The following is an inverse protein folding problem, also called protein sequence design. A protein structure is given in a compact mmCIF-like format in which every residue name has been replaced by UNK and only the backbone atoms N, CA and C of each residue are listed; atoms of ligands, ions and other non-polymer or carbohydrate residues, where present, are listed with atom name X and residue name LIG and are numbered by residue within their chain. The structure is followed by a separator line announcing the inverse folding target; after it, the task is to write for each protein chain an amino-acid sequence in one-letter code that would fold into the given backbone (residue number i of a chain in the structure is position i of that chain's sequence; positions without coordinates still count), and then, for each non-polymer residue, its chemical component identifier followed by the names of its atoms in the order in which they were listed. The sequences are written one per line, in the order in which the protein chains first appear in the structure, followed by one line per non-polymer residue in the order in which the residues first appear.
data_IF_926569685462
#
_entry.id   IF_926569685462
#
_cell.length_a   1.000
_cell.length_b   1.000
_cell.length_c   1.000
_cell.angle_alpha   90.00
_cell.angle_beta   90.00
_cell.angle_gamma   90.00
#
_symmetry.space_group_name_H-M   'P 1'
#
loop_
_entity.id
_entity.type
_entity.pdbx_description
1 polymer ?
#
# COMPACT_ATOMS: atom_id res chain seq x y z
N UNK A 1 39.47 -12.09 -23.29
CA UNK A 1 40.64 -10.73 -23.51
C UNK A 1 39.60 -9.53 -23.16
N UNK A 2 40.11 -9.50 -21.43
CA UNK A 2 40.78 -8.50 -21.30
C UNK A 2 40.24 -6.98 -21.86
N UNK A 3 40.28 -6.12 -20.79
CA UNK A 3 40.56 -5.80 -19.41
C UNK A 3 41.11 -4.78 -19.67
N UNK A 4 40.98 -3.22 -18.95
CA UNK A 4 41.29 -2.66 -18.33
C UNK A 4 41.97 -0.87 -19.50
N UNK A 5 41.89 0.10 -19.29
CA UNK A 5 42.71 0.95 -18.89
C UNK A 5 42.33 2.70 -18.87
N UNK A 6 41.42 3.07 -18.04
CA UNK A 6 42.10 4.21 -16.69
C UNK A 6 42.63 5.25 -17.46
N UNK A 7 41.85 6.70 -17.26
CA UNK A 7 42.29 7.61 -16.62
C UNK A 7 43.62 8.66 -17.47
N UNK A 8 43.55 9.79 -17.68
CA UNK A 8 44.11 10.74 -17.82
C UNK A 8 43.55 12.18 -17.52
N UNK A 9 44.04 12.97 -16.38
CA UNK A 9 44.25 14.17 -15.76
C UNK A 9 43.82 15.43 -16.65
N UNK A 10 43.18 16.47 -16.56
CA UNK A 10 43.39 17.62 -15.51
C UNK A 10 44.21 18.72 -15.99
N UNK A 11 43.31 19.98 -16.51
CA UNK A 11 43.70 21.41 -17.24
C UNK A 11 44.80 21.92 -18.20
N UNK A 12 44.22 22.88 -18.53
CA UNK A 12 44.75 24.22 -19.15
C UNK A 12 43.73 25.43 -18.82
N UNK A 13 44.04 26.51 -18.10
CA UNK A 13 43.67 27.06 -17.48
C UNK A 13 43.96 28.83 -18.47
N UNK A 14 42.95 29.85 -18.40
CA UNK A 14 43.18 30.86 -18.68
C UNK A 14 43.48 31.52 -20.39
N UNK A 15 42.59 32.50 -20.67
CA UNK A 15 42.63 33.62 -20.81
C UNK A 15 41.19 34.11 -21.58
N UNK A 16 41.35 35.67 -20.69
CA UNK A 16 40.61 36.94 -21.28
C UNK A 16 39.44 37.19 -20.58
N UNK A 17 39.13 38.13 -19.68
CA UNK A 17 38.30 39.47 -19.58
C UNK A 17 37.71 40.03 -20.53
N UNK A 18 36.24 39.48 -20.26
CA UNK A 18 35.22 39.97 -20.60
C UNK A 18 34.42 40.58 -19.74
N UNK A 19 34.17 41.95 -19.28
CA UNK A 19 33.50 42.69 -18.66
C UNK A 19 32.06 42.53 -19.23
N UNK A 20 31.16 41.18 -19.07
CA UNK A 20 29.40 41.32 -19.57
C UNK A 20 28.74 41.81 -18.23
N UNK A 21 28.48 42.92 -18.07
CA UNK A 21 27.61 43.89 -17.84
C UNK A 21 26.25 42.57 -17.53
N UNK A 22 26.15 42.48 -16.17
CA UNK A 22 25.08 41.77 -15.45
C UNK A 22 23.93 42.72 -15.71
N UNK A 23 23.30 42.45 -16.78
CA UNK A 23 21.68 43.27 -16.79
C UNK A 23 21.35 42.18 -16.20
N UNK A 24 20.87 43.05 -14.80
CA UNK A 24 19.97 41.78 -13.66
C UNK A 24 18.65 41.55 -14.76
N UNK A 25 18.69 40.32 -15.75
CA UNK A 25 17.26 39.61 -15.75
C UNK A 25 16.84 38.76 -14.65
N UNK A 26 16.41 39.97 -13.73
CA UNK A 26 15.57 39.22 -12.62
C UNK A 26 14.24 38.37 -13.31
N UNK A 27 14.77 37.42 -13.74
CA UNK A 27 13.81 36.59 -13.83
C UNK A 27 13.09 36.47 -12.34
N UNK A 28 11.94 37.09 -12.18
CA UNK A 28 10.93 36.67 -11.93
C UNK A 28 10.71 35.32 -11.67
N UNK A 29 11.67 34.11 -10.81
CA UNK A 29 10.99 32.99 -10.77
C UNK A 29 9.51 32.98 -10.21
N UNK A 30 8.61 33.08 -10.99
CA UNK A 30 7.47 33.28 -10.43
C UNK A 30 6.88 32.17 -9.46
N UNK A 31 6.55 32.24 -8.39
CA UNK A 31 6.45 31.68 -7.16
C UNK A 31 5.33 30.81 -7.55
N UNK A 32 5.51 29.28 -8.14
CA UNK A 32 4.43 28.09 -8.63
C UNK A 32 4.38 27.83 -7.06
N UNK A 33 3.21 28.64 -6.43
CA UNK A 33 1.84 27.83 -5.53
C UNK A 33 1.21 27.03 -5.67
N UNK A 34 1.38 26.26 -6.03
CA UNK A 34 0.35 25.33 -6.54
C UNK A 34 -0.46 25.28 -5.23
N UNK A 35 -1.90 25.00 -6.25
CA UNK A 35 -2.94 24.59 -4.77
C UNK A 35 -2.96 23.36 -4.52
N UNK A 36 -2.42 22.46 -3.51
CA UNK A 36 -2.19 21.54 -2.79
C UNK A 36 -3.46 20.98 -1.97
N UNK A 37 -4.74 21.71 -1.45
CA UNK A 37 -5.66 21.81 -1.68
C UNK A 37 -7.06 21.37 -2.11
N UNK A 38 -6.33 21.61 -3.22
CA UNK A 38 -7.13 21.22 -5.12
C UNK A 38 -6.57 20.13 -5.20
N UNK A 39 -5.58 19.83 -5.33
CA UNK A 39 -4.78 18.38 -5.58
C UNK A 39 -5.16 17.15 -4.64
N UNK A 40 -5.54 17.64 -3.50
CA UNK A 40 -5.20 16.36 -2.48
C UNK A 40 -7.29 16.01 -2.76
N UNK A 41 -7.97 17.20 -2.72
CA UNK A 41 -9.52 17.11 -3.11
C UNK A 41 -9.41 16.12 -4.46
N UNK A 42 -8.76 16.15 -5.49
CA UNK A 42 -8.74 15.42 -6.84
C UNK A 42 -8.23 14.22 -6.51
N UNK A 43 -6.82 13.66 -5.82
CA UNK A 43 -7.00 12.42 -5.47
C UNK A 43 -7.43 11.81 -4.91
N UNK A 44 -8.05 12.69 -3.93
CA UNK A 44 -9.74 11.48 -3.35
C UNK A 44 -10.70 11.37 -4.30
N UNK A 45 -10.76 12.11 -5.31
CA UNK A 45 -11.56 12.01 -6.22
C UNK A 45 -11.27 10.83 -7.09
N UNK A 46 -10.24 10.65 -7.60
CA UNK A 46 -9.67 9.45 -8.33
C UNK A 46 -9.80 8.36 -7.82
N UNK A 47 -9.63 8.16 -6.20
CA UNK A 47 -10.14 7.05 -5.46
C UNK A 47 -11.89 6.51 -5.97
N UNK A 48 -12.83 7.50 -5.65
CA UNK A 48 -13.95 7.01 -6.16
C UNK A 48 -14.07 6.69 -7.72
N UNK A 49 -13.89 7.25 -8.73
CA UNK A 49 -13.35 6.93 -10.01
C UNK A 49 -12.72 5.69 -10.08
N UNK A 50 -11.89 5.00 -9.35
CA UNK A 50 -11.65 3.16 -9.21
C UNK A 50 -12.35 2.57 -8.50
N UNK A 51 -13.53 2.70 -7.59
CA UNK A 51 -14.18 2.05 -6.72
C UNK A 51 -14.91 0.58 -7.83
N UNK A 52 -14.60 -1.00 -7.39
CA UNK A 52 -15.60 -1.71 -8.22
C UNK A 52 -16.52 -2.25 -7.06
N UNK A 53 -17.84 -2.53 -7.23
CA UNK A 53 -18.66 -3.76 -7.02
C UNK A 53 -19.98 -2.35 -6.84
N UNK A 54 -21.00 -2.31 -6.16
CA UNK A 54 -22.16 -1.64 -5.74
C UNK A 54 -21.66 -0.05 -5.16
N UNK A 55 -21.61 1.01 -6.67
CA UNK A 55 -21.38 2.44 -5.92
C UNK A 55 -22.20 3.08 -4.79
N UNK A 56 -21.88 3.97 -4.23
CA UNK A 56 -22.24 4.30 -2.99
C UNK A 56 -23.69 5.46 -3.15
N UNK A 57 -24.47 5.64 -2.86
CA UNK A 57 -25.30 7.26 -3.37
C UNK A 57 -24.28 8.56 -3.13
N UNK A 58 -23.23 8.47 -2.36
CA UNK A 58 -22.42 9.80 -1.76
C UNK A 58 -21.09 9.71 -2.89
N UNK A 59 -21.27 8.63 -3.99
CA UNK A 59 -20.78 8.61 -5.25
C UNK A 59 -20.65 10.29 -5.91
N UNK A 60 -18.94 10.82 -6.08
CA UNK A 60 -19.57 12.12 -7.03
C UNK A 60 -19.20 11.72 -8.00
N UNK A 61 -18.52 10.52 -8.75
CA UNK A 61 -18.27 10.89 -10.47
C UNK A 61 -19.21 9.43 -10.59
N UNK A 62 -19.89 10.63 -11.63
CA UNK A 62 -21.07 10.45 -12.29
C UNK A 62 -21.17 9.06 -13.75
N UNK A 63 -19.66 9.46 -14.24
CA UNK A 63 -19.46 8.48 -15.19
C UNK A 63 -18.87 7.31 -14.61
N UNK A 64 -19.09 6.53 -13.62
CA UNK A 64 -18.61 5.66 -13.43
C UNK A 64 -20.04 4.46 -12.64
N UNK A 65 -20.58 3.59 -12.89
CA UNK A 65 -21.48 2.69 -12.69
C UNK A 65 -21.43 1.55 -11.53
N UNK A 66 -22.27 0.76 -11.46
CA UNK A 66 -21.98 -0.47 -10.40
C UNK A 66 -21.76 -1.28 -11.50
N UNK A 67 -20.36 -2.28 -11.08
CA UNK A 67 -19.93 -3.10 -11.75
C UNK A 67 -18.96 -4.54 -11.24
N UNK A 68 -18.56 -5.28 -11.39
CA UNK A 68 -17.86 -6.56 -11.08
C UNK A 68 -19.10 -7.16 -9.87
N UNK A 69 -20.10 -7.25 -9.60
CA UNK A 69 -21.34 -7.52 -9.02
C UNK A 69 -21.44 -9.13 -8.40
N UNK A 70 -20.73 -9.81 -9.28
CA UNK A 70 -20.59 -10.98 -9.47
C UNK A 70 -19.45 -11.84 -8.97
N UNK A 71 -18.32 -10.78 -8.11
CA UNK A 71 -16.73 -10.76 -7.49
C UNK A 71 -16.91 -11.66 -6.63
N UNK A 72 -16.26 -13.27 -7.06
CA UNK A 72 -16.33 -13.97 -5.52
C UNK A 72 -16.84 -15.20 -5.93
N UNK A 73 -17.97 -15.04 -7.53
CA UNK A 73 -18.58 -16.26 -7.69
C UNK A 73 -18.60 -17.43 -7.77
N UNK A 74 -17.02 -17.84 -8.32
CA UNK A 74 -16.13 -18.80 -8.83
C UNK A 74 -15.82 -19.68 -7.50
N UNK A 75 -15.83 -19.03 -5.95
CA UNK A 75 -15.35 -19.58 -5.06
C UNK A 75 -16.43 -19.78 -4.15
N UNK A 76 -17.86 -19.52 -4.97
CA UNK A 76 -18.87 -19.29 -3.52
C UNK A 76 -19.05 -18.41 -2.42
N UNK A 77 -18.61 -17.17 -2.53
CA UNK A 77 -18.27 -15.71 -1.56
C UNK A 77 -18.12 -14.64 -2.37
N UNK A 78 -19.12 -13.98 -1.64
CA UNK A 78 -19.20 -12.10 -1.97
C UNK A 78 -17.66 -11.32 -1.82
N UNK A 79 -17.08 -11.53 -3.14
CA UNK A 79 -15.80 -10.43 -3.15
C UNK A 79 -16.20 -9.09 -4.19
N UNK A 80 -17.34 -9.04 -3.95
CA UNK A 80 -17.75 -7.17 -4.46
C UNK A 80 -17.47 -6.07 -3.62
N UNK A 81 -16.98 -5.03 -4.52
CA UNK A 81 -16.03 -3.82 -3.37
C UNK A 81 -14.83 -4.14 -4.21
N UNK A 82 -13.98 -2.97 -3.33
CA UNK A 82 -12.67 -2.72 -3.51
C UNK A 82 -12.19 -1.57 -4.76
N UNK A 83 -10.75 -2.00 -4.86
CA UNK A 83 -10.58 -0.90 -5.85
C UNK A 83 -9.65 -1.93 -7.13
N UNK A 84 -10.32 -1.13 -8.48
CA UNK A 84 -9.51 -1.56 -9.77
C UNK A 84 -8.27 -0.99 -9.30
N UNK A 85 -7.29 -1.52 -10.16
CA UNK A 85 -5.49 -1.50 -9.72
C UNK A 85 -5.22 -0.11 -10.50
N UNK A 86 -5.22 -0.30 -11.59
CA UNK A 86 -4.96 1.22 -12.63
C UNK A 86 -5.98 1.07 -13.46
N UNK A 87 -5.52 1.30 -14.69
CA UNK A 87 -6.74 1.46 -16.30
C UNK A 87 -7.46 0.10 -16.69
N UNK A 88 -6.95 -0.91 -15.75
CA UNK A 88 -7.88 -2.05 -15.96
C UNK A 88 -9.17 -2.37 -14.55
N UNK A 89 -9.58 -3.44 -15.16
CA UNK A 89 -10.49 -3.93 -14.11
C UNK A 89 -9.89 -5.20 -13.13
N UNK A 90 -8.83 -5.36 -13.05
CA UNK A 90 -8.37 -6.43 -12.32
C UNK A 90 -8.13 -5.99 -10.72
N UNK A 91 -8.57 -6.45 -9.84
CA UNK A 91 -7.73 -6.31 -8.41
C UNK A 91 -7.32 -6.78 -7.65
N UNK A 92 -5.88 -6.28 -7.64
CA UNK A 92 -4.80 -7.17 -7.05
C UNK A 92 -4.99 -6.41 -5.56
N UNK A 93 -4.24 -7.01 -4.51
CA UNK A 93 -4.88 -7.04 -3.00
C UNK A 93 -3.58 -6.92 -2.71
N UNK A 94 -1.99 -7.08 -3.07
CA UNK A 94 -0.82 -6.52 -2.98
C UNK A 94 -0.97 -4.93 -2.44
N UNK A 95 -1.12 -4.42 -4.29
CA UNK A 95 -0.99 -3.08 -4.44
C UNK A 95 -1.95 -2.35 -3.23
N UNK A 96 -3.03 -2.85 -3.49
CA UNK A 96 -4.73 -2.39 -2.90
C UNK A 96 -4.23 -1.79 -1.40
N UNK A 97 -3.46 -3.10 -0.62
CA UNK A 97 -3.72 -2.96 0.35
C UNK A 97 -2.19 -2.15 0.82
N UNK A 98 -1.62 -1.84 0.09
CA UNK A 98 -0.12 -0.95 0.40
C UNK A 98 -0.71 0.36 0.32
N UNK A 99 -1.84 0.79 -0.80
CA UNK A 99 -2.50 2.08 -1.03
C UNK A 99 -3.36 2.12 -0.05
N UNK A 100 -4.22 1.46 0.49
CA UNK A 100 -4.60 1.24 2.13
C UNK A 100 -3.81 1.66 3.15
N UNK A 101 -2.99 1.04 2.99
CA UNK A 101 -1.93 1.32 4.50
C UNK A 101 -1.56 3.02 4.49
N UNK A 102 -1.33 3.07 2.91
CA UNK A 102 -0.32 4.71 3.00
C UNK A 102 -1.52 5.71 2.91
N UNK A 103 -3.05 5.56 2.93
CA UNK A 103 -4.25 6.06 3.10
C UNK A 103 -4.09 6.49 4.67
N UNK A 104 -4.05 5.22 4.75
CA UNK A 104 -4.34 5.26 6.28
C UNK A 104 -2.86 6.04 7.38
N UNK A 105 -2.01 6.10 7.04
CA UNK A 105 -1.11 6.35 7.69
C UNK A 105 -0.86 8.35 7.42
N UNK A 106 -0.73 8.38 6.17
CA UNK A 106 -1.20 9.77 5.94
C UNK A 106 -2.18 10.75 6.65
N UNK A 107 -3.37 9.49 6.71
CA UNK A 107 -4.72 10.16 7.65
C UNK A 107 -4.35 10.31 8.91
N UNK A 108 -3.59 9.59 9.81
CA UNK A 108 -3.35 9.30 10.98
C UNK A 108 -2.32 10.77 11.24
N UNK A 109 -0.90 11.01 10.19
CA UNK A 109 -0.23 11.92 10.58
C UNK A 109 -0.44 13.16 10.02
N UNK A 110 -1.86 13.51 9.08
CA UNK A 110 -2.17 14.89 8.80
C UNK A 110 -3.56 14.89 8.73
N UNK A 111 -4.51 13.91 9.28
CA UNK A 111 -5.76 14.40 9.71
C UNK A 111 -6.07 15.55 10.06
N UNK A 112 -5.51 16.50 11.19
CA UNK A 112 -6.02 17.53 11.31
C UNK A 112 -5.68 19.05 9.82
N UNK A 113 -4.84 18.42 9.19
CA UNK A 113 -4.62 19.31 8.08
C UNK A 113 -5.22 18.88 6.61
N UNK A 114 -5.79 17.81 6.90
CA UNK A 114 -6.99 17.43 5.55
C UNK A 114 -8.55 17.90 5.58
N UNK A 115 -8.80 19.19 6.68
CA UNK A 115 -9.57 19.66 6.98
C UNK A 115 -10.98 19.26 6.22
N UNK A 116 -12.01 19.62 5.28
CA UNK A 116 -12.75 19.29 4.86
C UNK A 116 -12.97 17.74 3.93
N UNK A 117 -11.57 17.19 4.05
CA UNK A 117 -11.67 16.59 2.70
C UNK A 117 -11.23 14.89 3.75
N UNK A 118 -10.92 15.22 5.21
CA UNK A 118 -11.08 14.28 6.31
C UNK A 118 -12.25 12.96 5.69
N UNK A 119 -13.42 13.62 5.95
CA UNK A 119 -14.28 12.34 5.74
C UNK A 119 -14.15 12.06 4.15
N UNK A 120 -13.71 12.83 3.37
CA UNK A 120 -13.42 12.26 1.87
C UNK A 120 -12.60 10.48 2.15
N UNK A 121 -11.08 11.42 2.81
CA UNK A 121 -10.25 10.02 2.72
C UNK A 121 -10.65 9.05 3.91
N UNK A 122 -11.04 9.41 4.95
CA UNK A 122 -11.90 7.90 5.71
C UNK A 122 -13.03 7.13 4.48
N UNK A 123 -13.48 7.51 3.95
CA UNK A 123 -14.53 7.11 2.92
C UNK A 123 -13.88 5.96 1.86
N UNK A 124 -12.44 6.50 1.52
CA UNK A 124 -11.68 5.87 0.99
C UNK A 124 -11.44 4.73 1.20
N UNK A 125 -10.43 4.91 2.58
CA UNK A 125 -9.78 3.60 3.26
C UNK A 125 -10.95 2.87 3.91
N UNK A 126 -12.10 3.08 4.20
CA UNK A 126 -13.36 2.04 4.46
C UNK A 126 -13.38 1.35 2.96
N UNK A 127 -13.44 2.08 2.29
CA UNK A 127 -14.17 1.48 0.71
C UNK A 127 -13.19 -0.10 0.44
N UNK A 128 -11.53 -0.13 0.88
CA UNK A 128 -10.85 -0.62 0.48
C UNK A 128 -11.04 -1.95 1.99
N UNK A 129 -10.93 -1.34 3.06
CA UNK A 129 -10.81 -2.31 3.96
C UNK A 129 -12.38 -2.82 4.09
N UNK A 130 -13.53 -2.59 3.68
CA UNK A 130 -14.71 -3.42 3.75
C UNK A 130 -14.23 -4.99 2.79
N UNK A 131 -13.83 -4.55 1.74
CA UNK A 131 -13.58 -5.09 0.76
C UNK A 131 -12.21 -6.56 1.20
N UNK A 132 -11.33 -6.07 2.19
CA UNK A 132 -10.10 -6.73 2.36
C UNK A 132 -10.94 -7.62 3.73
N UNK A 133 -11.38 -7.19 4.36
CA UNK A 133 -12.54 -7.85 5.23
C UNK A 133 -12.75 -8.80 4.53
N UNK A 134 -13.74 -8.50 3.76
CA UNK A 134 -14.70 -9.84 2.63
C UNK A 134 -13.41 -10.96 2.37
N UNK A 135 -11.97 -10.43 1.56
CA UNK A 135 -11.10 -11.26 1.43
C UNK A 135 -10.65 -11.99 2.75
N UNK A 136 -10.29 -11.21 3.77
CA UNK A 136 -9.85 -12.08 4.91
C UNK A 136 -10.59 -12.72 5.73
N UNK A 137 -11.84 -12.96 5.50
CA UNK A 137 -13.06 -13.69 6.20
C UNK A 137 -14.09 -14.05 5.64
N UNK A 138 -14.61 -14.42 4.68
CA UNK A 138 -15.05 -15.23 3.96
C UNK A 138 -14.75 -16.48 4.01
N UNK A 139 -13.85 -17.32 4.14
CA UNK A 139 -13.45 -19.07 3.72
C UNK A 139 -12.24 -19.38 4.96
N UNK A 140 -12.53 -19.49 6.03
CA UNK A 140 -11.58 -19.87 7.18
C UNK A 140 -10.60 -20.55 6.61
N UNK A 141 -9.13 -19.97 7.16
CA UNK A 141 -7.88 -20.31 6.68
C UNK A 141 -7.49 -20.35 4.53
N UNK A 142 -8.24 -19.77 4.28
CA UNK A 142 -8.23 -19.01 2.90
C UNK A 142 -8.18 -17.20 3.13
N UNK A 143 -6.99 -16.23 2.27
CA UNK A 143 -7.41 -15.45 2.35
C UNK A 143 -7.25 -14.97 0.64
N UNK A 144 -8.05 -14.39 0.27
CA UNK A 144 -8.22 -13.84 -1.01
C UNK A 144 -7.73 -12.54 -1.85
N UNK A 145 -6.75 -13.09 -2.59
CA UNK A 145 -5.82 -11.85 -2.78
C UNK A 145 -5.69 -11.11 -4.34
N UNK A 146 -6.95 -11.82 -4.95
CA UNK A 146 -6.94 -10.61 -6.23
C UNK A 146 -8.68 -11.32 -6.96
N UNK A 147 -8.74 -10.98 -7.48
CA UNK A 147 -10.24 -10.95 -8.42
C UNK A 147 -9.79 -10.72 -10.01
N UNK A 148 -10.45 -11.25 -11.01
CA UNK A 148 -9.92 -11.15 -12.14
C UNK A 148 -9.03 -11.29 -13.09
N UNK A 149 -9.07 -12.20 -13.82
CA UNK A 149 -7.65 -12.92 -14.72
C UNK A 149 -7.08 -11.91 -15.61
N UNK A 150 -6.06 -11.07 -15.20
CA UNK A 150 -5.52 -10.12 -15.94
C UNK A 150 -5.03 -10.31 -17.42
N UNK A 151 -4.58 -11.22 -17.65
CA UNK A 151 -4.61 -11.56 -19.33
C UNK A 151 -5.90 -11.65 -19.97
N UNK A 152 -6.72 -11.74 -19.91
CA UNK A 152 -8.04 -12.03 -19.98
C UNK A 152 -8.60 -10.64 -20.45
N UNK A 153 -8.55 -9.98 -19.04
CA UNK A 153 -8.69 -8.21 -18.62
C UNK A 153 -8.15 -7.23 -19.84
N UNK A 154 -6.65 -7.56 -19.29
CA UNK A 154 -6.09 -6.61 -20.47
C UNK A 154 -6.26 -7.09 -22.18
N UNK A 155 -6.33 -7.74 -22.39
CA UNK A 155 -7.13 -8.03 -23.77
C UNK A 155 -8.63 -7.45 -24.54
N UNK A 156 -9.10 -6.67 -23.30
CA UNK A 156 -10.39 -6.21 -23.74
C UNK A 156 -10.67 -4.69 -23.31
N UNK A 157 -10.49 -3.39 -23.92
CA UNK A 157 -10.91 -2.09 -23.90
C UNK A 157 -12.51 -1.66 -23.44
N UNK A 158 -12.80 -1.75 -22.29
CA UNK A 158 -14.13 -1.79 -21.98
C UNK A 158 -14.36 -1.31 -20.93
N UNK A 159 -15.88 -0.56 -20.66
CA UNK A 159 -16.16 0.05 -19.54
C UNK A 159 -16.46 -1.29 -17.96
N UNK A 160 -16.09 -0.86 -17.29
CA UNK A 160 -16.10 -2.03 -16.18
C UNK A 160 -17.71 -2.42 -15.69
N UNK A 161 -18.49 -1.82 -16.24
CA UNK A 161 -20.03 -1.93 -16.05
C UNK A 161 -20.64 -3.24 -17.37
N UNK A 162 -19.43 -3.09 -18.66
CA UNK A 162 -20.06 -3.90 -19.72
C UNK A 162 -19.06 -5.16 -19.18
N UNK A 163 -18.16 -5.21 -18.52
CA UNK A 163 -17.05 -6.51 -18.35
C UNK A 163 -17.85 -7.99 -19.01
N UNK A 164 -17.50 -8.51 -19.86
CA UNK A 164 -17.69 -9.92 -20.04
C UNK A 164 -16.87 -10.94 -19.95
N UNK A 165 -15.56 -10.25 -19.38
CA UNK A 165 -14.17 -11.19 -19.16
C UNK A 165 -14.18 -12.27 -18.14
N UNK A 166 -13.80 -13.25 -18.01
CA UNK A 166 -13.75 -14.35 -16.68
C UNK A 166 -12.60 -13.77 -15.46
N UNK A 167 -13.87 -13.27 -14.42
CA UNK A 167 -13.76 -12.65 -12.81
C UNK A 167 -12.84 -14.35 -12.18
N UNK A 168 -11.66 -14.47 -12.66
CA UNK A 168 -10.86 -15.64 -11.56
C UNK A 168 -10.38 -15.24 -10.25
N UNK A 169 -10.63 -15.95 -9.24
CA UNK A 169 -10.62 -16.00 -8.14
C UNK A 169 -9.03 -16.33 -7.23
N UNK A 170 -8.30 -15.75 -6.72
CA UNK A 170 -6.94 -16.17 -6.96
C UNK A 170 -6.97 -16.16 -4.93
N UNK A 171 -6.28 -16.84 -4.29
CA UNK A 171 -6.34 -16.89 -2.53
C UNK A 171 -4.85 -17.80 -2.28
N UNK A 172 -4.23 -17.51 -1.30
CA UNK A 172 -3.21 -18.01 -0.52
C UNK A 172 -3.90 -19.04 0.79
N UNK A 173 -3.69 -19.44 1.03
CA UNK A 173 -3.83 -20.69 2.07
C UNK A 173 -2.54 -21.35 2.53
N UNK A 174 -2.90 -22.51 3.91
CA UNK A 174 -1.75 -22.82 4.40
C UNK A 174 -0.30 -23.67 3.63
N UNK A 175 -1.16 -24.29 2.51
CA UNK A 175 -0.58 -25.33 1.33
C UNK A 175 0.35 -24.29 0.48
N UNK A 176 -0.17 -23.03 0.32
CA UNK A 176 -0.35 -22.14 -0.74
C UNK A 176 0.14 -20.66 -0.27
N UNK A 177 1.14 -20.39 0.84
CA UNK A 177 1.76 -19.35 1.26
C UNK A 177 1.30 -18.05 0.37
N UNK A 178 1.06 -16.83 1.31
CA UNK A 178 1.63 -15.57 0.53
C UNK A 178 1.43 -14.64 2.01
N UNK A 179 3.22 -14.99 2.26
CA UNK A 179 3.38 -13.96 3.48
C UNK A 179 3.09 -12.50 2.89
N UNK A 180 3.98 -12.06 2.29
CA UNK A 180 3.76 -10.53 1.40
C UNK A 180 2.37 -9.84 1.96
N UNK A 181 1.67 -10.55 0.48
CA UNK A 181 0.28 -9.83 0.54
C UNK A 181 -0.42 -9.77 1.88
N UNK A 182 -0.23 -11.17 2.50
CA UNK A 182 -1.56 -11.33 4.08
C UNK A 182 -0.41 -10.17 4.74
N UNK A 183 0.88 -10.02 4.61
CA UNK A 183 1.61 -8.93 5.86
C UNK A 183 0.61 -7.54 5.74
N UNK A 184 1.38 -7.20 4.29
CA UNK A 184 0.31 -6.06 3.89
C UNK A 184 -1.66 -6.15 3.99
N UNK A 185 -1.92 -6.72 3.43
CA UNK A 185 -3.33 -6.75 4.45
C UNK A 185 -3.67 -6.84 5.88
N UNK A 186 -2.37 -7.33 6.69
CA UNK A 186 -2.45 -6.90 8.37
C UNK A 186 -2.40 -5.60 8.34
N UNK A 187 -1.44 -5.05 7.81
CA UNK A 187 -0.58 -3.56 8.03
C UNK A 187 -1.74 -2.33 7.67
N UNK A 188 -2.98 -3.02 6.56
CA UNK A 188 -3.52 -1.89 6.43
C UNK A 188 -5.11 -1.92 7.24
N UNK A 189 -5.32 -3.32 7.59
CA UNK A 189 -5.90 -3.28 8.67
C UNK A 189 -5.88 -2.98 9.67
N UNK A 190 -4.75 -3.08 9.90
CA UNK A 190 -4.68 -2.61 11.70
C UNK A 190 -4.06 -0.76 11.14
N UNK A 191 -3.53 0.08 10.23
CA UNK A 191 -3.42 1.41 10.41
C UNK A 191 -5.11 1.83 10.24
N UNK A 192 -5.80 1.16 9.64
CA UNK A 192 -6.99 1.90 9.39
C UNK A 192 -7.76 1.39 10.31
N UNK A 193 -7.52 0.72 11.20
CA UNK A 193 -8.07 0.92 13.00
C UNK A 193 -8.20 1.60 13.84
N UNK A 194 -6.39 2.66 13.80
CA UNK A 194 -5.83 3.72 14.13
C UNK A 194 -6.75 4.68 13.51
N UNK A 195 -7.29 4.94 12.32
CA UNK A 195 -8.09 6.02 11.58
C UNK A 195 -9.69 6.18 12.85
N UNK A 196 -10.00 4.95 12.08
CA UNK A 196 -11.75 4.69 12.59
C UNK A 196 -11.11 4.82 14.41
N UNK A 197 -10.69 4.71 15.31
CA UNK A 197 -10.97 4.46 16.78
C UNK A 197 -11.93 5.23 17.08
N UNK A 198 -11.68 6.29 16.98
CA UNK A 198 -12.44 7.28 17.42
C UNK A 198 -13.79 7.77 17.12
N UNK A 199 -13.99 7.36 15.43
CA UNK A 199 -15.27 7.87 14.75
C UNK A 199 -15.93 6.33 14.85
N UNK A 200 -15.73 5.54 14.59
CA UNK A 200 -16.07 3.90 14.49
C UNK A 200 -15.60 2.73 15.60
N UNK A 201 -15.94 3.30 17.00
CA UNK A 201 -14.69 1.83 17.74
C UNK A 201 -15.54 0.43 17.41
N UNK A 202 -16.33 -0.01 16.94
CA UNK A 202 -16.77 -1.34 16.42
C UNK A 202 -15.95 -2.17 15.03
N UNK A 203 -16.17 -0.89 14.26
CA UNK A 203 -15.39 -1.18 13.17
C UNK A 203 -13.90 -1.48 13.08
N UNK A 204 -13.61 -0.31 13.95
CA UNK A 204 -11.89 -0.46 14.45
C UNK A 204 -11.19 -1.36 15.07
N UNK A 205 -12.47 -1.61 16.01
CA UNK A 205 -11.93 -3.13 16.68
C UNK A 205 -12.49 -4.57 15.91
N UNK A 206 -13.31 -4.41 14.79
CA UNK A 206 -13.06 -5.59 13.77
C UNK A 206 -12.24 -5.40 12.89
N UNK A 207 -11.42 -4.27 12.57
CA UNK A 207 -10.55 -4.34 11.57
C UNK A 207 -9.17 -4.99 11.84
N UNK A 208 -9.19 -4.40 13.63
CA UNK A 208 -7.80 -4.70 14.44
C UNK A 208 -7.69 -6.58 14.91
N UNK A 209 -9.16 -6.96 15.01
CA UNK A 209 -9.05 -8.25 15.10
C UNK A 209 -8.79 -9.17 13.61
N UNK A 210 -9.27 -8.73 13.38
CA UNK A 210 -8.91 -9.02 11.38
C UNK A 210 -7.29 -9.08 11.19
N UNK A 211 -6.70 -8.12 11.33
CA UNK A 211 -5.28 -7.55 11.26
C UNK A 211 -4.98 -9.07 12.13
N UNK A 212 -4.90 -8.94 13.41
CA UNK A 212 -3.69 -9.87 14.06
C UNK A 212 -4.26 -11.42 13.63
N UNK A 213 -5.07 -11.81 13.38
CA UNK A 213 -5.41 -12.88 12.58
C UNK A 213 -4.61 -13.08 11.19
N UNK A 214 -4.59 -12.33 10.02
CA UNK A 214 -3.95 -12.49 9.37
C UNK A 214 -3.01 -11.71 9.21
N UNK A 215 -1.68 -11.58 9.97
CA UNK A 215 -0.66 -11.22 10.04
C UNK A 215 -0.40 -12.75 11.20
N UNK A 216 -0.85 -13.33 12.17
CA UNK A 216 -0.45 -14.61 12.42
C UNK A 216 -0.60 -15.57 11.28
N UNK A 217 -1.51 -15.80 10.51
CA UNK A 217 -1.45 -16.82 9.02
C UNK A 217 -0.14 -16.44 8.45
N UNK A 218 -0.03 -14.77 8.16
CA UNK A 218 1.25 -15.06 7.62
C UNK A 218 2.78 -15.46 7.89
N UNK A 219 2.82 -15.16 9.36
CA UNK A 219 4.23 -15.61 10.12
C UNK A 219 3.47 -17.41 10.42
N UNK A 220 2.98 -17.68 10.33
CA UNK A 220 2.98 -19.05 10.67
C UNK A 220 3.18 -19.90 9.18
N UNK A 221 2.45 -19.14 7.91
CA UNK A 221 3.01 -19.95 6.75
C UNK A 221 3.44 -19.15 5.88
N UNK A 222 4.66 -19.10 5.87
CA UNK A 222 5.82 -18.59 5.51
C UNK A 222 5.61 -18.65 3.52
N UNK A 223 6.01 -17.69 2.72
CA UNK A 223 6.37 -17.70 1.45
C UNK A 223 5.93 -16.43 0.83
N UNK A 224 6.20 -16.33 -0.78
CA UNK A 224 5.67 -15.10 -1.88
C UNK A 224 4.59 -15.89 -2.48
N UNK A 225 3.61 -14.97 -2.33
CA UNK A 225 2.61 -15.30 -2.63
C UNK A 225 2.73 -15.39 -4.77
N UNK A 226 3.57 -15.06 -4.88
CA UNK A 226 3.90 -14.87 -6.37
C UNK A 226 4.74 -16.52 -6.59
N UNK A 227 5.12 -17.22 -5.68
CA UNK A 227 5.45 -18.73 -5.80
C UNK A 227 4.50 -19.36 -6.30
N UNK A 228 3.19 -19.68 -5.76
CA UNK A 228 2.29 -20.02 -6.51
C UNK A 228 1.49 -19.59 -6.72
N UNK A 229 1.35 -18.29 -6.85
CA UNK A 229 0.37 -17.70 -8.11
C UNK A 229 1.18 -17.03 -8.74
N UNK A 230 2.34 -17.28 -9.31
CA UNK A 230 3.13 -16.60 -10.63
C UNK A 230 2.38 -16.18 -11.92
N UNK A 231 1.63 -17.12 -12.52
CA UNK A 231 0.88 -17.01 -13.60
C UNK A 231 -0.15 -16.16 -13.40
N UNK A 232 -0.48 -16.03 -12.37
CA UNK A 232 -1.79 -14.75 -12.40
C UNK A 232 -1.25 -13.32 -11.67
N UNK A 233 -0.26 -13.56 -11.12
CA UNK A 233 0.40 -12.29 -10.13
C UNK A 233 1.53 -11.65 -11.10
N UNK A 234 2.47 -12.18 -11.85
CA UNK A 234 3.14 -12.04 -12.43
C UNK A 234 2.86 -12.04 -14.25
N UNK A 235 3.87 -11.15 -14.52
CA UNK A 235 4.45 -9.86 -14.53
C UNK A 235 4.19 -8.71 -13.71
N UNK A 236 2.86 -8.58 -13.42
CA UNK A 236 2.03 -7.39 -13.28
C UNK A 236 2.68 -7.15 -11.63
N UNK A 237 1.98 -7.42 -10.57
CA UNK A 237 2.84 -7.62 -8.76
C UNK A 237 3.73 -8.59 -8.82
N UNK A 238 4.79 -9.00 -8.97
CA UNK A 238 5.30 -9.58 -8.54
C UNK A 238 6.27 -9.79 -6.78
N UNK A 239 6.28 -10.41 -5.84
CA UNK A 239 6.97 -10.33 -5.17
C UNK A 239 8.95 -10.33 -5.05
N UNK A 240 9.19 -9.28 -5.68
CA UNK A 240 10.49 -9.15 -5.77
C UNK A 240 11.08 -8.83 -4.60
N UNK A 241 10.72 -8.01 -3.55
CA UNK A 241 12.02 -8.05 -2.68
C UNK A 241 11.43 -9.36 -1.33
N UNK A 242 10.73 -10.59 -1.76
CA UNK A 242 10.33 -11.22 -0.43
C UNK A 242 9.16 -10.92 -0.05
N UNK A 243 9.02 -11.56 1.14
CA UNK A 243 7.66 -11.45 2.41
C UNK A 243 8.25 -10.90 3.67
N UNK A 244 9.78 -10.63 4.30
CA UNK A 244 10.24 -10.61 5.04
C UNK A 244 9.81 -8.80 5.75
N UNK A 245 9.88 -7.86 4.91
CA UNK A 245 9.78 -6.74 4.84
C UNK A 245 7.92 -6.23 5.26
N UNK A 246 7.00 -7.11 4.31
CA UNK A 246 5.81 -7.06 5.21
C UNK A 246 5.66 -7.75 6.18
N UNK A 247 6.28 -9.14 6.43
CA UNK A 247 6.38 -9.58 8.08
C UNK A 247 6.90 -8.28 9.15
N UNK A 248 7.77 -7.70 8.70
CA UNK A 248 8.11 -6.57 9.72
C UNK A 248 7.16 -5.46 9.67
N UNK A 249 6.85 -4.88 8.65
CA UNK A 249 5.93 -3.71 8.47
C UNK A 249 4.46 -3.96 8.95
N UNK A 250 4.18 -5.34 8.45
CA UNK A 250 2.38 -5.55 9.42
C UNK A 250 2.77 -5.72 11.33
N UNK A 251 3.74 -6.50 11.44
CA UNK A 251 3.91 -6.21 12.76
C UNK A 251 4.16 -5.04 13.57
N UNK A 252 4.81 -4.14 12.79
CA UNK A 252 4.91 -2.42 13.08
C UNK A 252 4.35 -1.87 13.70
N UNK A 253 3.05 -2.47 12.08
CA UNK A 253 1.53 -1.78 12.35
C UNK A 253 0.59 -1.50 13.64
N UNK A 254 0.80 -3.02 13.90
CA UNK A 254 0.15 -3.72 15.02
C UNK A 254 0.58 -3.55 16.41
N UNK A 255 2.33 -3.16 16.30
CA UNK A 255 2.60 -3.05 17.41
C UNK A 255 2.11 -1.14 17.63
N UNK A 256 2.35 -0.38 17.03
CA UNK A 256 1.48 0.63 16.55
C UNK A 256 0.08 0.73 17.37
N UNK A 257 -0.62 -0.12 17.15
CA UNK A 257 -2.54 -0.32 17.12
C UNK A 257 -2.34 -0.91 17.97
N UNK A 258 -1.89 -1.46 18.85
CA UNK A 258 -2.24 -2.28 20.20
C UNK A 258 -1.01 -2.11 21.44
N UNK A 259 0.18 -1.54 21.43
CA UNK A 259 1.29 -1.79 22.09
C UNK A 259 1.06 -3.54 22.80
N UNK A 260 1.15 -4.47 22.21
CA UNK A 260 1.62 -5.67 22.49
C UNK A 260 2.97 -6.01 22.26
N UNK A 261 3.76 -6.43 23.56
CA UNK A 261 4.90 -6.89 22.97
C UNK A 261 5.36 -8.03 22.54
N UNK A 262 4.21 -9.08 22.26
CA UNK A 262 4.54 -10.03 21.03
C UNK A 262 4.80 -9.08 19.88
N UNK A 263 4.24 -7.84 19.60
CA UNK A 263 5.06 -7.69 18.12
C UNK A 263 5.94 -7.14 17.84
N UNK A 264 6.64 -6.27 18.63
CA UNK A 264 7.88 -5.88 19.55
C UNK A 264 9.14 -7.19 19.50
N UNK A 265 8.58 -8.23 20.00
CA UNK A 265 9.36 -9.63 20.04
C UNK A 265 9.48 -9.89 18.32
N UNK A 266 8.50 -9.81 17.58
CA UNK A 266 7.97 -10.36 16.01
C UNK A 266 9.35 -9.34 15.56
N UNK A 267 8.84 -7.83 15.40
CA UNK A 267 10.09 -6.53 14.92
C UNK A 267 11.34 -7.35 15.42
N UNK A 268 12.14 -7.59 16.44
CA UNK A 268 13.19 -7.84 16.95
C UNK A 268 13.60 -8.82 16.25
N UNK A 269 12.73 -10.17 15.84
CA UNK A 269 13.28 -11.55 15.54
C UNK A 269 13.22 -11.79 13.95
N UNK A 270 12.91 -10.64 13.52
CA UNK A 270 13.00 -10.64 11.75
C UNK A 270 14.27 -9.55 11.24
N UNK A 271 15.02 -8.88 12.57
CA UNK A 271 15.74 -7.73 12.15
C UNK A 271 15.00 -6.75 10.91
N UNK A 272 15.63 -5.82 11.27
CA UNK A 272 15.81 -4.92 9.52
C UNK A 272 17.42 -4.32 9.02
N UNK A 273 18.39 -5.57 8.69
CA UNK A 273 19.41 -5.37 8.35
C UNK A 273 19.98 -5.12 7.07
N UNK A 274 18.69 -5.45 6.10
CA UNK A 274 18.44 -4.98 4.76
C UNK A 274 18.45 -3.35 4.16
N UNK A 275 19.34 -3.90 3.83
CA UNK A 275 19.53 -1.96 3.08
C UNK A 275 17.69 -1.37 2.30
N UNK A 276 17.89 -0.35 3.37
CA UNK A 276 16.72 0.08 2.39
C UNK A 276 16.81 0.37 1.35
N UNK A 277 15.93 0.22 0.22
CA UNK A 277 15.84 0.95 -0.98
C UNK A 277 14.50 1.62 -1.22
N UNK A 278 13.89 2.04 -2.33
CA UNK A 278 13.02 2.65 -2.49
C UNK A 278 11.74 2.22 -1.98
N UNK A 279 11.06 2.50 -1.14
CA UNK A 279 9.82 2.75 -0.48
C UNK A 279 8.76 2.48 -1.27
N UNK A 280 7.75 1.02 -1.56
CA UNK A 280 7.19 1.02 -2.86
C UNK A 280 5.95 -0.14 -2.20
N UNK A 281 5.15 -0.65 -3.31
CA UNK A 281 3.62 -2.17 -3.25
C UNK A 281 5.13 -2.78 -2.90
N UNK A 282 6.20 -3.09 -3.13
CA UNK A 282 6.70 -4.12 -3.05
C UNK A 282 7.94 -4.26 -2.08
N UNK A 283 8.36 -2.93 -1.74
CA UNK A 283 9.50 -2.94 -0.12
C UNK A 283 9.17 -1.99 0.73
N UNK A 284 9.33 -2.65 2.13
CA UNK A 284 8.66 -1.77 2.92
C UNK A 284 9.74 -1.34 4.18
N UNK A 285 10.90 -1.66 3.90
CA UNK A 285 12.04 -1.54 4.80
C UNK A 285 11.84 0.16 5.24
N UNK A 286 12.47 1.13 4.19
CA UNK A 286 12.43 2.38 4.28
C UNK A 286 11.27 2.80 5.03
N UNK A 287 9.55 2.27 4.79
CA UNK A 287 8.21 3.00 5.86
C UNK A 287 8.43 2.03 7.11
N UNK A 288 8.67 0.98 7.37
CA UNK A 288 8.92 0.31 8.62
C UNK A 288 9.81 1.37 9.43
N UNK A 289 11.36 1.45 9.07
CA UNK A 289 12.27 2.19 9.50
C UNK A 289 11.58 3.68 10.21
N UNK A 290 10.84 4.26 9.39
CA UNK A 290 10.26 5.68 9.50
C UNK A 290 9.39 5.68 10.91
N UNK A 291 8.49 4.24 10.59
CA UNK A 291 6.98 4.17 11.53
C UNK A 291 7.87 4.01 13.11
N UNK A 292 9.09 2.76 13.18
CA UNK A 292 9.19 2.57 14.51
C UNK A 292 10.42 3.13 15.36
N UNK A 293 10.83 4.28 14.13
CA UNK A 293 11.99 5.64 14.75
C UNK A 293 10.83 6.38 15.81
N UNK A 294 9.49 6.61 15.71
CA UNK A 294 8.40 6.93 16.17
C UNK A 294 7.82 6.87 17.31
N UNK A 295 7.75 5.16 17.10
CA UNK A 295 7.35 4.37 18.27
C UNK A 295 8.11 4.96 19.57
N UNK A 296 9.47 4.69 19.78
CA UNK A 296 10.78 4.65 20.05
C UNK A 296 10.95 5.99 21.21
N UNK A 297 10.34 6.99 20.27
CA UNK A 297 10.43 8.41 20.84
C UNK A 297 9.10 8.91 21.33
N UNK A 298 7.92 8.05 21.54
CA UNK A 298 6.79 8.20 22.22
C UNK A 298 6.39 7.97 23.51
N UNK A 299 6.97 6.38 23.37
CA UNK A 299 6.49 5.24 24.60
C UNK A 299 7.42 5.47 25.36
N UNK A 300 8.88 5.74 25.51
CA UNK A 300 10.09 6.09 26.27
C UNK A 300 11.05 4.46 26.31
N UNK A 301 10.78 3.76 24.94
CA UNK A 301 11.47 2.97 24.94
C UNK A 301 12.70 4.07 24.23
N UNK A 302 14.25 3.45 24.88
CA UNK A 302 15.29 4.41 24.70
C UNK A 302 15.36 4.25 23.09
N UNK A 303 16.09 5.01 22.14
CA UNK A 303 16.38 5.17 20.82
C UNK A 303 17.78 4.00 21.01
N UNK A 304 18.07 3.51 21.84
CA UNK A 304 19.05 2.43 21.84
C UNK A 304 18.39 1.44 21.58
N UNK A 305 17.06 1.09 22.08
CA UNK A 305 16.54 0.09 21.89
C UNK A 305 16.03 -0.60 20.30
N UNK A 306 16.26 0.63 19.36
CA UNK A 306 15.49 0.57 18.06
C UNK A 306 17.42 0.84 17.06
N UNK A 307 18.36 0.94 18.04
CA UNK A 307 19.41 1.78 17.40
C UNK A 307 19.97 0.83 16.35
N UNK A 308 19.79 -0.64 16.15
CA UNK A 308 19.97 -1.82 15.44
C UNK A 308 19.46 -1.49 14.12
N UNK A 309 18.67 -0.48 13.94
CA UNK A 309 17.45 -0.11 13.12
C UNK A 309 18.34 0.70 12.04
N UNK A 310 19.37 1.13 12.49
CA UNK A 310 19.97 2.65 11.67
C UNK A 310 21.46 2.56 11.94
N UNK A 311 21.88 1.72 10.85
CA UNK A 311 23.55 1.45 10.66
C UNK A 311 24.15 3.07 10.47
#
# INVERSE_FOLDING_TARGET
MGGLIQTFFITWVLFCSINISFSRFGAQAASINPNYKEALAKSLLFFQGQRSGRLPPSQQITWRSHSGLSDGRLANVDLSGGYYDAGDNVKFNLPMAFTTTMLSWSTLEYGKRLGPQLPNARAAIRWATDYLLKCATATPGKIYVGVGDPNADHRCWERPEDMDTVRSVYSVSPSNPGSDVAGEMAAALAAASLVFRSSDRQYAGLLLRTARKVLQFALQYRGAYSDRLGSSVCPFYCSYSGYKDELLWGAAWLFRATNEVQYYNIIKSLGADDQPDLFSWDNKYSGAHVLLSRVSTQDNYSVLEFGWLFP
#
